data_IF_190673781974
#
_entry.id   IF_190673781974
#
_cell.length_a   1.000
_cell.length_b   1.000
_cell.length_c   1.000
_cell.angle_alpha   90.00
_cell.angle_beta   90.00
_cell.angle_gamma   90.00
#
_symmetry.space_group_name_H-M   'P 1'
#
loop_
_entity.id
_entity.type
_entity.pdbx_description
1 polymer ?
#
# COMPACT_ATOMS: atom_id res chain seq x y z
N UNK A 1 1.52 1.34 20.25
CA UNK A 1 0.68 0.87 19.12
C UNK A 1 1.76 -0.13 18.49
N UNK A 2 2.28 -1.56 18.91
CA UNK A 2 3.28 -2.35 17.90
C UNK A 2 2.31 -3.01 16.92
N UNK A 3 3.14 -2.77 15.90
CA UNK A 3 2.38 -2.99 14.49
C UNK A 3 2.48 -4.82 14.48
N UNK A 4 1.95 -5.55 14.58
CA UNK A 4 1.38 -7.02 13.99
C UNK A 4 2.98 -7.39 13.99
N UNK A 5 3.20 -8.40 15.19
CA UNK A 5 4.62 -9.14 14.94
C UNK A 5 4.64 -10.11 13.98
N UNK A 6 3.87 -10.66 13.64
CA UNK A 6 3.72 -11.42 12.57
C UNK A 6 3.73 -11.26 10.93
N UNK A 7 2.62 -10.28 10.83
CA UNK A 7 2.73 -9.37 9.64
C UNK A 7 4.14 -8.32 9.56
N UNK A 8 4.75 -7.95 10.51
CA UNK A 8 5.79 -7.19 10.72
C UNK A 8 7.18 -7.77 10.36
N UNK A 9 7.52 -9.23 10.91
CA UNK A 9 8.53 -9.74 10.45
C UNK A 9 8.29 -10.39 9.46
N UNK A 10 7.07 -10.54 8.36
CA UNK A 10 6.85 -11.28 7.28
C UNK A 10 7.06 -10.11 5.88
N UNK A 11 6.46 -8.79 6.41
CA UNK A 11 7.48 -7.62 5.71
C UNK A 11 9.08 -7.26 5.47
N UNK A 12 9.26 -7.63 6.68
CA UNK A 12 10.89 -7.58 7.12
C UNK A 12 11.67 -8.35 6.02
N UNK A 13 10.99 -9.54 6.15
CA UNK A 13 11.59 -10.89 5.47
C UNK A 13 10.99 -10.63 3.90
N UNK A 14 10.21 -10.25 3.52
CA UNK A 14 9.68 -9.79 1.98
C UNK A 14 10.59 -8.70 1.17
N UNK A 15 11.11 -7.29 2.22
CA UNK A 15 11.63 -7.02 2.24
C UNK A 15 13.64 -6.98 2.24
N UNK A 16 13.97 -8.02 2.94
CA UNK A 16 15.40 -8.55 2.44
C UNK A 16 15.19 -9.49 1.47
N UNK A 17 14.28 -10.63 0.76
CA UNK A 17 14.53 -11.12 -0.04
C UNK A 17 14.33 -9.94 -1.10
N UNK A 18 13.81 -8.55 -1.39
CA UNK A 18 13.83 -7.91 -2.46
C UNK A 18 14.69 -7.03 -2.76
N UNK A 19 15.95 -6.87 -0.89
CA UNK A 19 17.21 -6.32 -0.85
C UNK A 19 18.49 -7.68 -1.96
N UNK A 20 18.23 -8.84 -1.50
CA UNK A 20 18.95 -9.54 -1.66
C UNK A 20 19.10 -9.67 -3.46
N UNK A 21 17.54 -9.96 -3.96
CA UNK A 21 17.85 -10.49 -5.11
C UNK A 21 17.44 -8.94 -6.36
N UNK A 22 17.76 -7.74 -5.90
CA UNK A 22 17.99 -6.15 -6.63
C UNK A 22 19.74 -6.44 -6.74
N UNK A 23 20.21 -6.64 -5.29
CA UNK A 23 21.79 -6.74 -5.58
C UNK A 23 22.21 -7.93 -6.55
N UNK A 24 21.71 -8.91 -6.08
CA UNK A 24 21.74 -10.04 -7.42
C UNK A 24 21.46 -9.93 -8.94
N UNK A 25 20.67 -8.33 -8.94
CA UNK A 25 20.12 -8.56 -10.54
C UNK A 25 20.75 -7.10 -11.32
N UNK A 26 21.80 -6.85 -9.73
CA UNK A 26 22.77 -5.67 -10.28
C UNK A 26 23.92 -5.77 -10.88
N UNK A 27 24.33 -6.96 -10.52
CA UNK A 27 25.65 -7.54 -10.06
C UNK A 27 25.98 -8.11 -12.04
N UNK A 28 24.61 -8.65 -12.08
CA UNK A 28 24.24 -9.70 -13.44
C UNK A 28 24.42 -8.62 -14.72
N UNK A 29 23.38 -7.65 -14.63
CA UNK A 29 22.99 -7.02 -15.80
C UNK A 29 23.57 -5.45 -15.96
N UNK A 30 24.63 -5.14 -15.71
CA UNK A 30 25.48 -3.75 -15.15
C UNK A 30 24.44 -2.69 -15.29
N UNK A 31 25.24 -1.75 -14.79
CA UNK A 31 24.70 -0.58 -14.01
C UNK A 31 23.78 0.13 -15.14
N UNK A 32 24.35 0.18 -16.39
CA UNK A 32 23.46 0.86 -17.27
C UNK A 32 22.16 0.29 -17.66
N UNK A 33 22.06 -0.82 -17.77
CA UNK A 33 20.61 -1.58 -17.93
C UNK A 33 20.34 -1.19 -16.91
N UNK A 34 20.46 -2.11 -15.53
CA UNK A 34 19.55 -1.84 -14.36
C UNK A 34 19.06 -0.72 -14.24
N UNK A 35 19.74 0.64 -14.09
CA UNK A 35 18.68 1.81 -14.47
C UNK A 35 17.84 1.88 -15.00
N UNK A 36 18.48 1.68 -16.27
CA UNK A 36 17.09 1.80 -17.27
C UNK A 36 15.79 0.83 -17.32
N UNK A 37 16.31 -0.25 -16.51
CA UNK A 37 14.95 -1.26 -16.82
C UNK A 37 14.22 -1.10 -15.14
N UNK A 38 15.01 -0.17 -14.08
CA UNK A 38 14.10 0.51 -12.94
C UNK A 38 13.53 1.93 -13.46
N UNK A 39 13.89 2.76 -14.48
CA UNK A 39 13.23 4.01 -14.60
C UNK A 39 11.92 3.30 -15.57
N UNK A 40 12.15 2.22 -16.35
CA UNK A 40 11.03 1.71 -16.81
C UNK A 40 9.60 1.71 -15.98
N UNK A 41 10.28 0.48 -14.97
CA UNK A 41 8.88 -0.07 -13.71
C UNK A 41 8.56 0.92 -12.79
N UNK A 42 9.61 1.87 -12.69
CA UNK A 42 8.53 2.95 -11.85
C UNK A 42 8.33 3.79 -12.16
N UNK A 43 8.04 4.31 -13.75
CA UNK A 43 7.44 4.99 -14.72
C UNK A 43 5.78 3.92 -14.60
N UNK A 44 5.89 3.18 -14.80
CA UNK A 44 4.93 2.26 -14.69
C UNK A 44 4.09 1.93 -13.78
N UNK A 45 4.44 1.58 -12.89
CA UNK A 45 4.11 1.91 -11.31
C UNK A 45 3.07 2.95 -10.87
N UNK A 46 3.83 4.14 -11.51
CA UNK A 46 3.29 5.44 -10.98
C UNK A 46 2.08 5.40 -11.93
N UNK A 47 2.28 5.37 -13.05
CA UNK A 47 0.84 5.19 -13.82
C UNK A 47 -0.48 4.34 -13.65
N UNK A 48 0.11 3.41 -13.11
CA UNK A 48 -0.81 2.52 -12.05
C UNK A 48 -1.03 3.12 -11.49
N UNK A 49 -0.38 3.54 -10.39
CA UNK A 49 -0.80 4.03 -9.03
C UNK A 49 -2.00 4.89 -9.29
N UNK A 50 -1.56 5.89 -10.10
CA UNK A 50 -1.88 7.27 -10.50
C UNK A 50 -3.91 6.84 -11.15
N UNK A 51 -3.57 6.04 -12.38
CA UNK A 51 -4.82 5.52 -12.63
C UNK A 51 -5.95 4.61 -11.08
N UNK A 52 -5.53 3.93 -10.66
CA UNK A 52 -6.12 3.53 -9.74
C UNK A 52 -6.71 4.65 -9.15
N UNK A 53 -5.94 5.51 -8.19
CA UNK A 53 -6.52 6.46 -7.13
C UNK A 53 -7.57 7.42 -7.84
N UNK A 54 -7.11 7.84 -9.05
CA UNK A 54 -7.40 8.55 -9.53
C UNK A 54 -9.34 8.57 -10.56
N UNK A 55 -9.12 7.61 -11.74
CA UNK A 55 -10.23 6.95 -11.98
C UNK A 55 -11.27 5.87 -11.29
N UNK A 56 -10.47 5.37 -10.47
CA UNK A 56 -11.35 3.86 -9.99
C UNK A 56 -11.81 4.71 -8.22
N UNK A 57 -10.69 5.79 -7.44
CA UNK A 57 -10.78 5.92 -6.11
C UNK A 57 -11.62 7.40 -6.05
N UNK A 58 -11.27 8.17 -7.39
CA UNK A 58 -11.80 9.68 -7.50
C UNK A 58 -11.28 10.92 -6.45
N UNK A 59 -10.65 10.28 -5.75
CA UNK A 59 -10.06 10.37 -4.27
C UNK A 59 -8.48 11.33 -4.52
N UNK A 60 -7.87 12.39 -3.85
CA UNK A 60 -6.95 12.55 -3.82
C UNK A 60 -6.28 11.82 -3.36
N UNK A 61 -4.72 11.57 -3.35
CA UNK A 61 -3.86 10.15 -3.60
C UNK A 61 -3.43 10.94 -1.85
N UNK A 62 -3.74 9.87 -0.66
CA UNK A 62 -3.11 9.88 0.53
C UNK A 62 -1.61 10.32 0.83
N UNK A 63 -1.23 10.05 -0.14
CA UNK A 63 0.56 11.10 -0.15
C UNK A 63 -0.11 12.32 -0.34
N UNK A 64 -0.31 13.51 -0.46
CA UNK A 64 -0.34 14.76 -0.66
C UNK A 64 -1.11 14.90 1.01
N UNK A 65 -1.69 13.87 1.83
CA UNK A 65 -2.01 14.26 3.50
C UNK A 65 -1.23 13.86 4.23
N UNK A 66 -0.26 12.83 3.72
CA UNK A 66 0.57 12.38 4.99
C UNK A 66 1.41 11.20 4.61
N UNK A 67 2.86 11.68 3.97
CA UNK A 67 3.26 10.89 3.01
C UNK A 67 4.28 9.85 3.88
N UNK A 68 4.65 10.05 5.28
CA UNK A 68 5.30 9.16 5.59
C UNK A 68 4.11 8.09 6.15
N UNK A 69 2.88 8.19 6.76
CA UNK A 69 1.83 7.34 6.72
C UNK A 69 1.52 6.93 5.36
N UNK A 70 1.46 7.52 4.64
CA UNK A 70 0.86 6.78 3.32
C UNK A 70 1.61 5.87 3.02
N UNK A 71 3.18 5.95 2.63
CA UNK A 71 4.26 5.26 2.18
C UNK A 71 4.67 3.97 3.03
N UNK A 72 4.67 4.30 4.64
CA UNK A 72 4.14 2.61 5.56
C UNK A 72 3.37 2.04 5.83
N UNK A 73 2.24 2.75 5.65
CA UNK A 73 0.82 1.59 5.94
C UNK A 73 0.45 1.26 4.45
N UNK A 74 0.21 1.71 3.59
CA UNK A 74 0.08 1.66 2.02
C UNK A 74 0.38 0.09 1.88
N UNK A 75 1.49 -0.43 1.95
CA UNK A 75 2.27 -1.76 2.20
C UNK A 75 1.62 -2.54 3.24
N UNK A 76 1.56 -2.14 4.21
CA UNK A 76 1.20 -3.43 5.25
C UNK A 76 -0.15 -3.69 4.83
N UNK A 77 -1.43 -2.32 4.56
CA UNK A 77 -2.64 -2.45 4.33
C UNK A 77 -2.93 -3.78 3.46
N UNK A 78 -2.07 -3.38 2.03
CA UNK A 78 -2.15 -4.74 1.43
C UNK A 78 -1.37 -5.66 1.26
N UNK A 79 -0.59 -5.88 1.79
CA UNK A 79 0.23 -6.97 3.16
C UNK A 79 -1.04 -7.83 3.56
N UNK A 80 -1.90 -7.08 4.83
CA UNK A 80 -2.58 -7.31 5.45
C UNK A 80 -4.08 -7.95 4.82
N UNK A 81 -4.48 -6.69 3.68
CA UNK A 81 -5.49 -7.93 2.76
C UNK A 81 -5.29 -8.80 2.17
N UNK A 82 -3.91 -9.18 1.73
CA UNK A 82 -3.71 -10.19 1.01
C UNK A 82 -3.46 -11.27 1.89
N UNK A 83 -3.01 -11.04 2.77
CA UNK A 83 -2.67 -12.28 4.20
C UNK A 83 -4.44 -12.68 4.39
N UNK A 84 -5.29 -11.53 5.03
CA UNK A 84 -6.76 -12.44 4.66
C UNK A 84 -7.31 -12.89 3.62
N UNK A 85 -7.16 -12.16 2.80
CA UNK A 85 -8.02 -13.05 1.78
C UNK A 85 -7.68 -14.41 1.46
N UNK A 86 -6.15 -14.90 1.29
CA UNK A 86 -5.27 -16.06 0.85
C UNK A 86 -5.49 -16.71 2.12
N UNK A 87 -5.06 -15.98 3.44
CA UNK A 87 -4.83 -17.15 4.65
C UNK A 87 -5.81 -17.25 5.57
N UNK A 88 -6.50 -16.22 5.70
CA UNK A 88 -7.27 -15.68 6.20
C UNK A 88 -7.01 -15.59 7.83
N UNK A 89 -6.08 -14.79 7.42
CA UNK A 89 -5.24 -14.23 8.55
C UNK A 89 -5.60 -13.33 9.20
N UNK A 90 -6.11 -13.18 10.38
CA UNK A 90 -6.56 -12.02 11.54
C UNK A 90 -5.37 -11.80 12.31
N UNK A 91 -5.01 -10.09 12.38
CA UNK A 91 -4.01 -10.22 13.53
C UNK A 91 -4.27 -9.79 14.89
N UNK A 92 -6.09 -10.07 15.31
CA UNK A 92 -6.64 -9.99 16.60
C UNK A 92 -8.01 -10.42 16.49
N UNK A 93 -8.55 -11.18 17.20
CA UNK A 93 -9.78 -11.04 17.06
C UNK A 93 -10.89 -10.12 16.68
N UNK A 94 -11.82 -10.12 15.38
CA UNK A 94 -12.87 -8.89 15.26
C UNK A 94 -12.05 -7.78 14.15
N UNK A 95 -11.06 -8.00 13.87
CA UNK A 95 -10.26 -6.85 13.40
C UNK A 95 -10.68 -6.18 12.10
N UNK A 96 -10.85 -7.39 11.35
CA UNK A 96 -11.60 -7.48 9.63
C UNK A 96 -12.79 -6.89 9.66
N UNK A 97 -13.78 -7.03 10.61
CA UNK A 97 -15.19 -6.35 11.53
C UNK A 97 -14.73 -5.00 11.97
N UNK A 98 -13.96 -4.73 12.33
CA UNK A 98 -13.41 -3.37 12.82
C UNK A 98 -13.13 -2.47 11.37
N UNK A 99 -12.17 -3.22 10.67
CA UNK A 99 -11.81 -2.09 9.90
C UNK A 99 -13.14 -1.99 8.52
N UNK A 100 -13.95 -3.08 8.65
CA UNK A 100 -14.99 -3.00 7.75
C UNK A 100 -16.10 -1.64 8.12
N UNK A 101 -16.10 -1.89 9.65
CA UNK A 101 -16.81 -0.47 10.38
C UNK A 101 -16.46 0.85 10.44
N UNK A 102 -14.87 0.97 10.30
CA UNK A 102 -14.12 2.17 10.01
C UNK A 102 -14.15 2.70 9.11
N UNK A 103 -13.92 2.00 7.53
CA UNK A 103 -14.35 2.07 6.15
C UNK A 103 -15.41 2.37 6.08
N UNK A 104 -16.86 2.34 6.70
CA UNK A 104 -18.03 2.15 6.10
C UNK A 104 -18.42 3.78 6.98
N UNK A 105 -18.26 3.73 8.24
CA UNK A 105 -18.01 5.08 9.08
C UNK A 105 -17.33 6.70 8.50
N UNK A 106 -15.80 6.32 7.90
CA UNK A 106 -15.17 7.46 6.66
C UNK A 106 -15.82 7.23 5.65
N UNK A 107 -16.59 6.55 4.71
CA UNK A 107 -17.01 6.92 3.57
C UNK A 107 -18.23 7.82 3.72
N UNK A 108 -19.21 7.35 4.86
CA UNK A 108 -20.25 8.79 5.32
C UNK A 108 -20.16 9.79 5.86
N UNK A 109 -18.56 10.30 6.34
CA UNK A 109 -18.08 11.36 7.16
C UNK A 109 -17.88 12.23 5.89
N UNK A 110 -17.46 11.51 4.77
CA UNK A 110 -17.11 11.90 3.37
C UNK A 110 -18.04 12.56 2.60
N UNK A 111 -18.96 11.82 2.44
CA UNK A 111 -20.27 12.17 1.87
C UNK A 111 -20.85 13.31 1.97
N UNK A 112 -21.14 13.38 3.79
CA UNK A 112 -21.28 14.53 4.28
C UNK A 112 -20.70 15.80 4.42
N UNK A 113 -19.53 15.66 4.31
CA UNK A 113 -18.71 16.62 4.05
C UNK A 113 -18.36 17.03 2.66
N UNK A 114 -18.68 16.53 2.06
CA UNK A 114 -18.78 16.27 0.80
C UNK A 114 -20.46 17.98 -0.15
N UNK A 115 -21.27 17.02 0.70
CA UNK A 115 -22.90 17.95 0.55
C UNK A 115 -22.75 19.25 0.96
N UNK A 116 -22.37 19.41 2.44
CA UNK A 116 -22.06 20.44 2.88
C UNK A 116 -21.17 21.41 2.08
N UNK A 117 -20.28 20.92 1.64
CA UNK A 117 -19.34 22.38 0.77
C UNK A 117 -20.25 22.52 -0.53
N UNK A 118 -21.05 21.48 -0.89
CA UNK A 118 -21.87 21.93 -2.08
C UNK A 118 -22.89 22.86 -2.27
N UNK A 119 -23.59 23.09 -0.52
CA UNK A 119 -24.58 24.07 -0.24
C UNK A 119 -23.99 25.38 0.25
#
# INVERSE_FOLDING_TARGET
MAMDKKAGTLAAFLCFLCWVSSGSIASRLGFSLTWKVVLVAQVFCWIWQFIGHGVFEKRAPALLDNISQAFLMAPFFVLLEVLQKVYGYEPYPGFHASVLAKIAANRKEWEAKKQKKHS
#
